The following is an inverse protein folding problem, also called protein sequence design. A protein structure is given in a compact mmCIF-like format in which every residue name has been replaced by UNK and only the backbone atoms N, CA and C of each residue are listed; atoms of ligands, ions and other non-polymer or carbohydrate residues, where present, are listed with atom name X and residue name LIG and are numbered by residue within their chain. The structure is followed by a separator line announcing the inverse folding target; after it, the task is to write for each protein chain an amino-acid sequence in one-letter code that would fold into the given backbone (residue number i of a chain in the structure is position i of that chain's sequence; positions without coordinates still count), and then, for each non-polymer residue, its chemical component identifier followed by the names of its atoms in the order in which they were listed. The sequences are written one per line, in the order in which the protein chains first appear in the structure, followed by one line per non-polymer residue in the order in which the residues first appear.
data_IF_234013943932
#
_entry.id   IF_234013943932
#
_cell.length_a   1.000
_cell.length_b   1.000
_cell.length_c   1.000
_cell.angle_alpha   90.00
_cell.angle_beta   90.00
_cell.angle_gamma   90.00
#
_symmetry.space_group_name_H-M   'P 1'
#
loop_
_entity.id
_entity.type
_entity.pdbx_description
1 polymer ?
#
# COMPACT_ATOMS: atom_id res chain seq x y z
N UNK A 1 16.39 -9.17 24.54
CA UNK A 1 15.23 -9.42 24.56
C UNK A 1 13.83 -8.35 24.35
N UNK A 2 13.75 -7.52 25.00
CA UNK A 2 13.12 -6.28 24.62
C UNK A 2 13.08 -5.97 22.90
N UNK A 3 14.27 -5.93 22.86
CA UNK A 3 14.47 -5.16 20.96
C UNK A 3 13.69 -6.04 20.40
N UNK A 4 13.72 -7.42 20.41
CA UNK A 4 12.72 -8.63 19.43
C UNK A 4 11.16 -8.40 19.90
N UNK A 5 10.44 -8.17 20.91
CA UNK A 5 9.47 -8.13 21.47
C UNK A 5 8.66 -6.47 20.86
N UNK A 6 9.42 -5.62 21.01
CA UNK A 6 9.27 -4.03 20.13
C UNK A 6 9.22 -4.79 18.76
N UNK A 7 9.87 -4.76 18.15
CA UNK A 7 9.79 -5.20 16.57
C UNK A 7 8.70 -6.08 16.20
N UNK A 8 8.18 -7.27 17.19
CA UNK A 8 7.13 -8.12 16.41
C UNK A 8 5.78 -7.64 17.25
N UNK A 9 5.89 -6.53 18.21
CA UNK A 9 4.48 -5.91 18.39
C UNK A 9 4.29 -4.73 17.17
N UNK A 10 5.59 -4.32 16.57
CA UNK A 10 5.31 -2.99 15.51
C UNK A 10 4.55 -3.62 14.45
N UNK A 11 5.60 -4.63 14.06
CA UNK A 11 4.85 -5.63 13.10
C UNK A 11 3.74 -6.38 12.80
N UNK A 12 2.93 -6.50 14.10
CA UNK A 12 1.86 -6.77 14.27
C UNK A 12 0.87 -5.52 14.01
N UNK A 13 1.27 -4.19 14.82
CA UNK A 13 0.42 -3.05 14.22
C UNK A 13 0.32 -2.60 13.28
N UNK A 14 1.27 -2.97 12.36
CA UNK A 14 1.59 -2.74 11.14
C UNK A 14 0.51 -3.71 10.43
N UNK A 15 0.81 -4.61 10.44
CA UNK A 15 -0.05 -6.09 9.46
C UNK A 15 -1.67 -5.45 9.98
N UNK A 16 -2.25 -5.75 11.03
CA UNK A 16 -3.23 -5.47 11.78
C UNK A 16 -3.97 -3.98 10.75
N UNK A 17 -3.05 -2.77 10.85
CA UNK A 17 -3.28 -1.91 10.36
C UNK A 17 -3.79 -1.75 8.78
N UNK A 18 -3.00 -1.97 8.10
CA UNK A 18 -2.63 -2.34 6.61
C UNK A 18 -3.93 -3.15 6.19
N UNK A 19 -4.11 -4.61 7.10
CA UNK A 19 -5.58 -5.67 6.62
C UNK A 19 -6.59 -4.60 6.88
N UNK A 20 -6.37 -3.88 8.24
CA UNK A 20 -8.16 -3.25 8.62
C UNK A 20 -8.16 -2.17 7.63
N UNK A 21 -7.68 -1.58 6.76
CA UNK A 21 -7.64 -0.38 5.91
C UNK A 21 -8.43 -1.21 4.53
N UNK A 22 -7.75 -2.62 4.41
CA UNK A 22 -8.08 -2.73 3.32
C UNK A 22 -9.61 -3.43 3.45
N UNK A 23 -9.94 -4.21 4.44
CA UNK A 23 -11.20 -5.00 4.57
C UNK A 23 -12.33 -3.68 5.38
N UNK A 24 -11.68 -3.09 6.40
CA UNK A 24 -13.21 -2.37 7.29
C UNK A 24 -12.24 -0.57 7.23
N UNK A 25 -12.21 -0.30 6.18
CA UNK A 25 -11.37 1.18 5.58
C UNK A 25 -12.42 1.83 7.46
N UNK A 26 -13.41 2.30 7.19
CA UNK A 26 -14.20 2.91 8.14
C UNK A 26 -14.06 2.95 9.45
N UNK A 27 -14.28 1.43 10.00
CA UNK A 27 -13.32 1.42 11.47
C UNK A 27 -11.86 1.96 11.62
N UNK A 28 -11.39 1.57 10.69
CA UNK A 28 -9.42 1.37 11.09
C UNK A 28 -8.77 3.02 10.99
N UNK A 29 -9.71 3.87 9.81
CA UNK A 29 -9.30 5.22 9.65
C UNK A 29 -9.80 6.06 10.64
N UNK A 30 -11.07 5.70 11.82
CA UNK A 30 -11.76 6.42 12.71
C UNK A 30 -10.59 6.35 13.62
N UNK A 31 -10.34 4.47 14.18
CA UNK A 31 -9.42 4.52 14.80
C UNK A 31 -7.60 5.32 14.87
N UNK A 32 -7.47 5.60 13.74
CA UNK A 32 -6.37 5.92 13.27
C UNK A 32 -6.60 7.34 13.26
N UNK A 33 -7.58 8.24 13.39
CA UNK A 33 -7.88 9.53 13.33
C UNK A 33 -8.14 10.05 14.89
N UNK A 34 -8.30 8.99 15.91
CA UNK A 34 -8.82 8.78 17.32
C UNK A 34 -7.15 9.01 17.99
N UNK A 35 -6.18 7.93 17.40
CA UNK A 35 -5.02 8.04 17.78
C UNK A 35 -3.80 9.11 16.94
N UNK A 36 -3.62 10.58 17.57
CA UNK A 36 -2.76 11.36 16.44
C UNK A 36 -1.17 10.71 16.59
N UNK A 37 -0.89 9.97 17.37
CA UNK A 37 0.86 8.74 16.77
C UNK A 37 0.36 8.32 15.52
N UNK A 38 -0.86 7.33 15.72
CA UNK A 38 -0.98 6.67 14.09
C UNK A 38 -1.26 7.44 13.43
N UNK A 39 -1.90 8.44 12.84
CA UNK A 39 -2.49 9.06 11.74
C UNK A 39 -1.00 8.59 10.66
N UNK A 40 -0.21 9.42 10.48
CA UNK A 40 0.16 8.94 9.51
C UNK A 40 0.25 7.68 8.99
N UNK A 41 0.16 6.72 9.72
CA UNK A 41 -0.37 5.22 8.92
C UNK A 41 -1.41 5.41 7.82
N UNK A 42 -2.29 6.39 7.97
CA UNK A 42 -2.79 6.15 6.75
C UNK A 42 -2.58 6.93 4.82
N UNK A 43 -1.37 7.25 5.25
CA UNK A 43 -0.10 7.30 4.19
C UNK A 43 0.47 6.28 3.93
N UNK A 44 0.48 5.08 4.58
CA UNK A 44 1.00 3.67 4.19
C UNK A 44 0.71 3.11 2.78
N UNK A 45 -0.51 3.07 2.19
CA UNK A 45 -0.89 2.77 0.97
C UNK A 45 0.10 3.27 0.08
N UNK A 46 -0.10 4.59 0.21
CA UNK A 46 0.57 6.04 -0.55
C UNK A 46 2.48 5.64 -0.97
N UNK A 47 2.93 4.85 0.28
CA UNK A 47 4.92 4.84 0.72
C UNK A 47 4.66 3.43 -0.33
N UNK A 48 3.76 3.03 0.18
CA UNK A 48 3.84 1.08 -0.61
C UNK A 48 3.73 1.20 -2.10
N UNK A 49 2.59 1.96 -2.66
CA UNK A 49 2.08 2.61 -3.86
C UNK A 49 3.57 3.12 -4.65
N UNK A 50 4.58 3.95 -4.21
CA UNK A 50 5.29 4.78 -4.24
C UNK A 50 6.61 3.67 -5.01
N UNK A 51 6.99 2.69 -3.94
CA UNK A 51 8.02 1.77 -3.56
C UNK A 51 7.62 0.37 -5.00
N UNK A 52 5.99 0.11 -4.87
CA UNK A 52 5.62 -0.70 -5.89
C UNK A 52 5.73 0.05 -7.72
N UNK A 53 5.73 0.89 -7.31
CA UNK A 53 5.41 2.19 -8.78
C UNK A 53 6.81 2.00 -9.60
N UNK A 54 7.56 2.61 -7.92
CA UNK A 54 9.43 2.42 -8.92
C UNK A 54 9.97 1.09 -9.35
N UNK A 55 9.48 -0.06 -7.96
CA UNK A 55 10.11 -0.98 -8.51
C UNK A 55 9.13 -1.52 -10.08
N UNK A 56 8.19 -1.65 -10.09
CA UNK A 56 7.01 -1.38 -11.46
C UNK A 56 7.72 -0.55 -12.86
N UNK A 57 7.76 0.26 -12.48
CA UNK A 57 8.58 1.08 -13.32
C UNK A 57 10.47 0.45 -14.24
N UNK A 58 10.73 0.45 -12.82
CA UNK A 58 12.18 -0.42 -13.46
C UNK A 58 11.77 -1.87 -13.58
N UNK A 59 11.03 -3.09 -13.29
CA UNK A 59 10.22 -3.91 -13.57
C UNK A 59 9.92 -3.81 -15.12
N UNK A 60 9.01 -3.12 -15.72
CA UNK A 60 8.79 -2.75 -16.95
C UNK A 60 9.82 -2.64 -18.15
N UNK A 61 10.53 -1.95 -17.30
CA UNK A 61 11.68 -0.97 -18.06
C UNK A 61 12.71 -2.20 -18.56
N UNK A 62 13.10 -2.95 -17.35
CA UNK A 62 14.60 -3.76 -17.33
C UNK A 62 13.53 -4.78 -17.38
N UNK A 63 12.60 -5.33 -17.19
CA UNK A 63 12.02 -6.98 -16.55
C UNK A 63 12.00 -8.22 -17.84
N UNK A 64 12.39 -7.49 -18.95
CA UNK A 64 13.10 -8.06 -20.17
C UNK A 64 14.18 -8.73 -19.80
N UNK A 65 15.56 -8.13 -19.05
CA UNK A 65 16.52 -8.38 -19.11
C UNK A 65 16.62 -9.21 -18.10
N UNK A 66 15.88 -8.86 -16.79
CA UNK A 66 15.62 -9.89 -15.04
C UNK A 66 15.15 -11.16 -15.91
N UNK A 67 14.42 -11.27 -17.10
CA UNK A 67 13.35 -12.90 -16.81
C UNK A 67 14.58 -13.32 -17.80
N UNK A 68 15.08 -12.82 -18.88
CA UNK A 68 16.10 -12.55 -19.48
C UNK A 68 17.17 -13.92 -18.63
N UNK A 69 17.80 -13.13 -17.70
CA UNK A 69 18.72 -13.57 -16.72
C UNK A 69 18.26 -14.75 -16.37
N UNK A 70 17.13 -14.85 -15.64
CA UNK A 70 15.94 -16.36 -14.63
C UNK A 70 15.83 -16.78 -15.63
N UNK A 71 16.38 -16.97 -17.07
CA UNK A 71 15.98 -18.06 -17.96
C UNK A 71 14.77 -17.98 -18.40
N UNK A 72 13.73 -16.84 -18.48
CA UNK A 72 12.47 -16.96 -18.62
C UNK A 72 11.93 -16.82 -19.90
N UNK A 73 11.55 -17.04 -20.71
CA UNK A 73 11.06 -16.58 -21.97
C UNK A 73 9.40 -15.79 -21.48
N UNK A 74 9.74 -14.48 -21.67
CA UNK A 74 8.66 -13.64 -21.56
C UNK A 74 7.63 -12.97 -22.86
N UNK A 75 6.67 -13.76 -22.77
CA UNK A 75 6.13 -13.77 -23.94
C UNK A 75 5.06 -12.30 -23.96
N UNK A 76 5.35 -11.57 -25.22
CA UNK A 76 4.33 -10.37 -25.69
C UNK A 76 3.33 -10.31 -24.79
N UNK A 77 1.99 -11.27 -25.34
CA UNK A 77 1.19 -11.39 -24.19
C UNK A 77 1.32 -11.59 -22.63
N UNK A 78 2.66 -12.23 -22.42
CA UNK A 78 2.91 -11.68 -20.66
C UNK A 78 3.16 -10.49 -20.36
N UNK A 79 3.76 -9.66 -21.12
CA UNK A 79 4.19 -8.57 -20.82
C UNK A 79 3.35 -7.64 -21.17
N UNK A 80 1.95 -7.63 -21.92
CA UNK A 80 0.79 -6.74 -21.85
C UNK A 80 0.38 -7.07 -20.62
N UNK A 81 -0.35 -8.54 -20.38
CA UNK A 81 -1.04 -8.55 -19.16
C UNK A 81 -0.49 -7.89 -17.74
N UNK A 82 1.01 -8.45 -17.53
CA UNK A 82 1.44 -7.93 -16.36
C UNK A 82 1.34 -5.74 -16.55
N UNK A 83 1.82 -5.49 -17.69
CA UNK A 83 1.74 -3.93 -17.71
C UNK A 83 -0.15 -3.13 -17.43
N UNK A 84 -1.34 -4.05 -18.07
CA UNK A 84 -2.78 -3.86 -17.53
C UNK A 84 -2.61 -4.18 -15.97
N UNK A 85 -1.96 -5.37 -15.50
CA UNK A 85 -2.48 -5.48 -14.02
C UNK A 85 -2.20 -4.37 -13.21
N UNK A 86 -0.51 -3.72 -13.69
CA UNK A 86 0.33 -2.56 -12.88
C UNK A 86 -0.38 -1.25 -13.27
N UNK A 87 -0.86 -1.36 -14.28
CA UNK A 87 -1.82 0.33 -14.41
C UNK A 87 -2.77 0.50 -13.40
N UNK A 88 -4.04 -0.68 -14.11
CA UNK A 88 -5.01 -1.18 -13.07
C UNK A 88 -4.33 -1.08 -11.80
N UNK A 89 -4.10 -1.91 -10.94
CA UNK A 89 -3.67 -1.69 -9.68
C UNK A 89 -3.15 -0.31 -8.90
N UNK A 90 -2.57 0.84 -9.77
CA UNK A 90 -1.66 1.84 -10.02
C UNK A 90 -2.99 2.74 -9.44
N UNK A 91 -3.97 2.36 -10.62
CA UNK A 91 -5.16 3.46 -10.49
C UNK A 91 -6.17 2.97 -9.42
N UNK A 92 -6.38 1.58 -8.76
CA UNK A 92 -7.19 1.40 -7.74
C UNK A 92 -6.51 1.79 -6.77
N UNK A 93 -5.43 1.60 -6.56
CA UNK A 93 -4.33 2.26 -5.41
C UNK A 93 -4.91 3.59 -5.03
N UNK A 94 -4.49 4.60 -6.12
CA UNK A 94 -4.90 5.82 -6.73
C UNK A 94 -6.43 6.10 -6.04
N UNK A 95 -7.55 5.65 -6.24
CA UNK A 95 -8.58 5.60 -5.83
C UNK A 95 -8.70 5.39 -4.58
N UNK A 96 -8.65 4.13 -4.16
CA UNK A 96 -8.14 3.93 -2.64
C UNK A 96 -7.95 4.86 -1.27
N UNK A 97 -6.75 5.46 -1.61
CA UNK A 97 -6.20 6.31 -1.08
C UNK A 97 -6.80 7.88 -0.99
N UNK A 98 -7.44 8.20 -2.36
CA UNK A 98 -8.87 8.74 -1.77
C UNK A 98 -9.41 8.91 -0.79
N UNK A 99 -9.93 7.46 -0.80
CA UNK A 99 -11.06 7.26 0.12
C UNK A 99 -10.68 7.53 1.78
N UNK A 100 -9.61 6.50 1.75
CA UNK A 100 -8.50 6.69 3.14
C UNK A 100 -8.56 8.02 3.62
N UNK A 101 -7.82 8.93 2.57
CA UNK A 101 -7.63 10.32 3.08
C UNK A 101 -9.24 11.31 3.63
N UNK A 102 -9.88 10.49 2.43
CA UNK A 102 -11.33 11.69 2.57
C UNK A 102 -12.23 11.56 4.27
N UNK A 103 -11.89 9.51 3.83
CA UNK A 103 -12.63 9.36 5.42
C UNK A 103 -11.58 10.05 7.04
N UNK A 104 -9.96 9.91 6.90
CA UNK A 104 -9.20 10.49 7.81
C UNK A 104 -9.40 11.74 8.22
N UNK A 105 -9.93 12.77 6.92
CA UNK A 105 -10.01 14.40 7.39
C UNK A 105 -11.63 14.37 8.24
N UNK A 106 -12.51 13.53 7.02
CA UNK A 106 -13.82 13.70 7.90
C UNK A 106 -14.04 13.20 9.48
N UNK A 107 -13.02 12.59 9.92
CA UNK A 107 -13.09 11.99 11.25
C UNK A 107 -12.23 12.93 11.82
N UNK A 108 -11.14 13.18 11.31
CA UNK A 108 -10.05 14.48 12.27
C UNK A 108 -11.29 15.62 12.49
N UNK A 109 -12.25 15.91 11.96
CA UNK A 109 -12.71 17.19 11.88
C UNK A 109 -14.07 16.86 12.65
N UNK A 110 -14.80 15.28 12.68
CA UNK A 110 -15.76 15.17 13.70
C UNK A 110 -14.97 15.11 15.19
N UNK A 111 -13.86 14.81 15.31
CA UNK A 111 -13.36 14.68 16.60
C UNK A 111 -12.72 15.37 17.15
N UNK A 112 -12.74 16.67 16.35
CA UNK A 112 -12.13 18.02 17.07
C UNK A 112 -13.68 19.00 17.24
N UNK A 113 -14.27 18.76 16.34
CA UNK A 113 -15.67 19.38 17.39
C UNK A 113 -16.53 19.13 18.52
#
# INVERSE_FOLDING_TARGET
MKKNILILSFGYWFSAYSLGLLLHPYKTVRELARRRVFGPLVLVPVVMWLVFWFGGMVGLRFGGVILWLLGLVATARFLHILSFLFWWLTIFLGMWQAVLIYLFLRFRLTLRG
#
